data_IF_512932197020
#
_entry.id   IF_512932197020
#
_cell.length_a   1.000
_cell.length_b   1.000
_cell.length_c   1.000
_cell.angle_alpha   90.00
_cell.angle_beta   90.00
_cell.angle_gamma   90.00
#
_symmetry.space_group_name_H-M   'P 1'
#
loop_
_entity.id
_entity.type
_entity.pdbx_description
1 polymer ?
#
# COMPACT_ATOMS: atom_id res chain seq x y z
N UNK A 1 -1.41 30.57 -23.80
CA UNK A 1 -0.49 30.56 -24.84
C UNK A 1 0.59 29.77 -23.92
N UNK A 2 1.24 30.45 -23.12
CA UNK A 2 2.22 30.12 -21.95
C UNK A 2 2.25 28.55 -21.01
N UNK A 3 0.59 29.10 -20.59
CA UNK A 3 0.33 28.20 -19.86
C UNK A 3 0.18 26.73 -20.11
N UNK A 4 -0.36 26.44 -21.29
CA UNK A 4 -0.32 25.27 -22.37
C UNK A 4 0.57 24.79 -22.67
N UNK A 5 2.06 25.35 -22.93
CA UNK A 5 3.00 25.25 -23.21
C UNK A 5 4.04 24.36 -21.88
N UNK A 6 4.13 25.44 -20.65
CA UNK A 6 4.34 25.12 -19.77
C UNK A 6 3.79 23.80 -18.92
N UNK A 7 1.85 23.19 -18.87
CA UNK A 7 1.87 22.10 -19.02
C UNK A 7 2.16 20.98 -19.78
N UNK A 8 2.42 21.16 -21.25
CA UNK A 8 2.82 20.26 -22.28
C UNK A 8 4.46 20.18 -22.23
N UNK A 9 5.35 21.04 -21.72
CA UNK A 9 6.18 20.16 -21.26
C UNK A 9 6.44 19.92 -19.86
N UNK A 10 6.38 19.90 -19.23
CA UNK A 10 5.78 18.96 -17.71
C UNK A 10 5.65 17.81 -18.20
N UNK A 11 4.44 17.65 -19.00
CA UNK A 11 3.70 16.13 -18.97
C UNK A 11 4.88 15.55 -19.80
N UNK A 12 5.65 16.08 -20.99
CA UNK A 12 6.26 15.27 -21.63
C UNK A 12 7.84 14.85 -20.65
N UNK A 13 8.07 15.99 -19.83
CA UNK A 13 8.96 15.42 -18.79
C UNK A 13 8.78 14.68 -17.86
N UNK A 14 7.27 14.07 -17.62
CA UNK A 14 6.99 13.01 -17.19
C UNK A 14 6.92 11.66 -17.62
N UNK A 15 6.92 11.58 -18.83
CA UNK A 15 6.76 11.14 -19.98
C UNK A 15 8.24 10.21 -19.91
N UNK A 16 9.36 10.79 -19.81
CA UNK A 16 10.51 10.72 -20.35
C UNK A 16 10.98 9.82 -18.69
N UNK A 17 11.16 8.16 -18.78
CA UNK A 17 12.36 7.98 -17.74
C UNK A 17 13.77 8.59 -18.15
N UNK A 18 14.80 7.97 -17.18
CA UNK A 18 15.95 7.84 -17.65
C UNK A 18 16.66 7.40 -18.46
N UNK A 19 16.08 6.08 -18.78
CA UNK A 19 16.46 4.66 -19.56
C UNK A 19 15.66 5.15 -21.00
N UNK A 20 14.78 6.60 -21.03
CA UNK A 20 14.05 6.71 -22.32
C UNK A 20 12.81 6.02 -23.17
N UNK A 21 12.23 4.94 -22.11
CA UNK A 21 11.35 4.14 -22.41
C UNK A 21 10.11 4.94 -21.81
N UNK A 22 9.32 5.28 -22.42
CA UNK A 22 8.20 5.88 -22.13
C UNK A 22 7.23 4.65 -20.73
N UNK A 23 6.81 5.69 -19.93
CA UNK A 23 6.59 4.64 -18.53
C UNK A 23 4.91 4.61 -18.91
N UNK A 24 4.72 2.60 -18.92
CA UNK A 24 3.71 2.02 -19.17
C UNK A 24 3.28 1.61 -17.97
N UNK A 25 1.98 1.72 -17.10
CA UNK A 25 1.29 0.98 -16.00
C UNK A 25 1.28 -0.32 -16.16
N UNK A 26 1.16 -1.18 -15.15
CA UNK A 26 0.92 -2.39 -15.29
C UNK A 26 -0.56 -2.87 -15.67
N UNK A 27 -1.36 -1.84 -15.24
CA UNK A 27 -2.97 -1.78 -15.92
C UNK A 27 -3.14 -1.38 -17.12
N UNK A 28 -1.94 -0.38 -18.21
CA UNK A 28 -2.24 -0.12 -19.18
C UNK A 28 -1.61 -1.26 -20.22
N UNK A 29 -0.10 -2.26 -19.59
CA UNK A 29 0.27 -3.32 -20.25
C UNK A 29 -0.62 -4.20 -20.25
N UNK A 30 -1.60 -4.32 -19.07
CA UNK A 30 -2.62 -5.47 -19.23
C UNK A 30 -3.84 -5.42 -20.25
N UNK A 31 -4.20 -3.96 -19.92
CA UNK A 31 -5.30 -3.19 -21.30
C UNK A 31 -4.66 -3.40 -22.13
N UNK A 32 -3.86 -3.45 -22.86
CA UNK A 32 -2.55 -4.09 -24.22
C UNK A 32 -3.12 -5.01 -25.02
N UNK A 33 -3.51 -6.16 -24.15
CA UNK A 33 -3.67 -7.13 -24.62
C UNK A 33 -2.66 -7.83 -25.13
N UNK A 34 -1.36 -8.18 -24.30
CA UNK A 34 0.24 -8.46 -24.50
C UNK A 34 -0.09 -9.80 -24.85
N UNK A 35 0.84 -10.40 -25.83
CA UNK A 35 0.81 -11.57 -26.31
C UNK A 35 1.87 -12.67 -25.63
N UNK A 36 3.08 -11.32 -25.22
CA UNK A 36 3.88 -12.06 -24.31
C UNK A 36 4.23 -10.89 -23.35
N UNK A 37 4.48 -11.12 -21.74
CA UNK A 37 5.06 -10.52 -20.91
C UNK A 37 6.85 -10.10 -21.17
N UNK A 38 6.76 -8.53 -20.69
CA UNK A 38 7.85 -8.25 -20.88
C UNK A 38 8.91 -8.65 -19.90
N UNK A 39 10.45 -9.16 -20.52
CA UNK A 39 11.06 -9.40 -19.57
C UNK A 39 11.47 -8.92 -18.37
N UNK A 40 11.65 -7.49 -17.82
CA UNK A 40 10.77 -7.07 -16.76
C UNK A 40 10.27 -7.51 -15.67
N UNK A 41 9.09 -7.84 -16.13
CA UNK A 41 8.09 -9.05 -15.19
C UNK A 41 8.04 -10.21 -14.75
N UNK A 42 9.06 -10.59 -16.08
CA UNK A 42 9.49 -12.14 -15.50
C UNK A 42 10.35 -12.32 -14.28
N UNK A 43 9.99 -13.36 -12.98
CA UNK A 43 11.11 -13.55 -12.47
C UNK A 43 11.98 -14.25 -12.41
N UNK A 44 13.07 -14.57 -12.31
CA UNK A 44 14.32 -15.58 -12.65
C UNK A 44 13.72 -16.90 -12.57
N UNK A 45 14.04 -18.29 -12.72
CA UNK A 45 14.01 -19.23 -12.75
C UNK A 45 14.64 -19.28 -10.67
N UNK A 46 15.88 -18.95 -10.19
CA UNK A 46 16.05 -19.01 -8.86
C UNK A 46 15.38 -18.13 -7.51
N UNK A 47 14.88 -17.31 -8.78
CA UNK A 47 13.43 -16.31 -7.58
C UNK A 47 12.12 -17.06 -7.44
N UNK A 48 11.92 -18.16 -8.45
CA UNK A 48 10.50 -18.78 -8.58
C UNK A 48 10.22 -19.56 -7.21
N UNK A 49 9.00 -19.51 -6.80
CA UNK A 49 8.48 -20.66 -5.63
C UNK A 49 8.96 -21.94 -6.68
N UNK A 50 9.90 -22.69 -5.48
CA UNK A 50 10.10 -24.49 -5.80
C UNK A 50 8.57 -24.85 -5.30
N UNK A 51 8.26 -25.20 -6.70
CA UNK A 51 6.54 -26.25 -6.73
C UNK A 51 6.86 -27.96 -5.86
N UNK A 52 8.36 -28.25 -5.96
CA UNK A 52 8.74 -29.75 -5.97
C UNK A 52 8.70 -30.11 -4.22
N UNK A 53 8.45 -28.87 -3.32
CA UNK A 53 8.49 -29.15 -1.93
C UNK A 53 7.23 -29.13 -1.34
N UNK A 54 6.14 -29.88 -2.62
CA UNK A 54 5.05 -30.30 -1.93
C UNK A 54 5.00 -31.66 -1.72
N UNK A 55 5.53 -32.40 -0.16
CA UNK A 55 5.61 -33.69 0.08
C UNK A 55 6.16 -33.34 1.67
N UNK A 56 5.21 -34.45 2.58
CA UNK A 56 4.97 -34.19 4.04
C UNK A 56 5.71 -33.18 4.91
N UNK A 57 4.67 -32.32 5.23
CA UNK A 57 4.36 -31.55 6.35
C UNK A 57 2.78 -30.65 6.63
N UNK A 58 2.23 -31.36 7.00
CA UNK A 58 0.94 -30.69 7.27
C UNK A 58 1.05 -29.57 8.47
N UNK A 59 2.06 -28.74 8.24
CA UNK A 59 1.64 -27.47 8.63
C UNK A 59 0.14 -26.69 8.01
N UNK A 60 0.03 -26.66 9.28
CA UNK A 60 -1.85 -25.86 9.25
C UNK A 60 -1.27 -24.38 9.14
N UNK A 61 -0.58 -23.82 8.14
CA UNK A 61 -0.59 -22.34 7.70
C UNK A 61 -1.52 -22.01 7.05
N UNK A 62 -2.66 -21.73 7.70
CA UNK A 62 -3.80 -20.83 7.60
C UNK A 62 -3.27 -19.52 7.96
N UNK A 63 -3.55 -18.09 7.07
CA UNK A 63 -3.19 -17.09 7.64
C UNK A 63 -3.75 -16.90 8.89
N UNK A 64 -3.31 -16.40 9.70
CA UNK A 64 -3.90 -15.89 11.69
C UNK A 64 -5.02 -14.84 10.77
N UNK A 65 -6.23 -15.39 11.43
CA UNK A 65 -7.76 -14.75 11.57
C UNK A 65 -8.02 -14.50 12.98
N UNK A 66 -7.73 -13.12 12.95
CA UNK A 66 -7.42 -12.38 14.27
C UNK A 66 -9.06 -11.75 14.85
N UNK A 67 -9.50 -11.84 15.54
CA UNK A 67 -11.15 -11.62 16.10
C UNK A 67 -10.63 -10.09 17.00
N UNK A 68 -11.13 -8.48 16.47
CA UNK A 68 -10.96 -7.16 17.60
C UNK A 68 -11.49 -7.34 18.40
N UNK A 69 -12.99 -8.07 18.32
CA UNK A 69 -14.41 -7.96 19.37
C UNK A 69 -13.98 -7.87 20.64
N UNK A 70 -13.12 -8.86 21.37
CA UNK A 70 -12.50 -8.51 22.67
C UNK A 70 -11.94 -6.80 22.68
N UNK A 71 -11.49 -6.75 22.18
CA UNK A 71 -10.45 -5.19 22.30
C UNK A 71 -10.79 -3.88 23.37
N UNK A 72 -11.69 -4.02 23.30
CA UNK A 72 -12.16 -3.17 24.86
C UNK A 72 -12.43 -3.56 25.79
N UNK A 73 -12.31 -5.03 25.64
CA UNK A 73 -12.52 -6.11 27.02
C UNK A 73 -11.50 -5.71 27.89
N UNK A 74 -11.55 -5.45 29.03
CA UNK A 74 -10.34 -5.23 30.56
C UNK A 74 -9.42 -5.99 30.63
N UNK A 75 -9.84 -7.22 30.95
CA UNK A 75 -9.29 -8.98 30.54
C UNK A 75 -8.98 -9.65 29.59
N UNK A 76 -9.72 -9.67 28.58
CA UNK A 76 -9.22 -9.81 27.22
C UNK A 76 -9.02 -9.05 26.09
N UNK A 77 -8.19 -8.09 26.62
CA UNK A 77 -7.67 -6.76 25.66
C UNK A 77 -5.91 -7.81 25.76
N UNK A 78 -5.53 -8.29 26.32
CA UNK A 78 -4.50 -8.52 26.42
C UNK A 78 -3.89 -9.34 25.60
N UNK A 79 -4.89 -10.50 25.55
CA UNK A 79 -4.78 -11.95 24.64
C UNK A 79 -5.10 -11.17 23.52
N UNK A 80 -6.04 -10.60 23.16
CA UNK A 80 -6.05 -9.71 21.53
C UNK A 80 -4.65 -9.39 21.01
N UNK A 81 -3.87 -8.45 22.02
CA UNK A 81 -2.92 -7.27 21.41
C UNK A 81 -1.25 -8.07 21.22
N UNK A 82 -1.55 -9.46 21.91
CA UNK A 82 -0.48 -10.24 22.18
C UNK A 82 -0.99 -11.48 20.91
N UNK A 83 -2.15 -11.67 20.54
CA UNK A 83 -2.51 -12.62 19.28
C UNK A 83 -1.36 -11.22 17.84
N UNK A 84 -2.01 -10.16 17.87
CA UNK A 84 -2.05 -8.92 16.88
C UNK A 84 -0.16 -9.50 16.78
N UNK A 85 0.14 -9.29 17.98
CA UNK A 85 1.62 -9.08 18.13
C UNK A 85 2.57 -10.40 17.31
N UNK A 86 2.39 -11.44 17.95
CA UNK A 86 2.54 -12.95 17.12
C UNK A 86 2.40 -12.97 15.94
N UNK A 87 1.14 -12.43 15.19
CA UNK A 87 0.67 -12.93 13.74
C UNK A 87 1.75 -11.35 13.10
N UNK A 88 1.78 -10.45 13.54
CA UNK A 88 2.66 -9.07 13.00
C UNK A 88 4.13 -9.94 12.89
N UNK A 89 4.93 -10.63 13.86
CA UNK A 89 6.13 -11.02 14.32
C UNK A 89 6.30 -11.72 13.20
N UNK A 90 5.21 -13.03 13.05
CA UNK A 90 5.34 -14.67 12.06
C UNK A 90 5.12 -14.02 10.50
N UNK A 91 3.83 -12.71 10.37
CA UNK A 91 3.46 -12.70 9.05
C UNK A 91 3.50 -11.28 8.21
N UNK A 92 4.35 -10.22 9.66
CA UNK A 92 4.39 -9.27 8.75
C UNK A 92 5.48 -8.61 8.17
N UNK A 93 5.25 -7.89 7.01
CA UNK A 93 6.65 -7.65 6.15
C UNK A 93 7.02 -6.39 6.82
N UNK A 94 8.01 -6.35 7.28
CA UNK A 94 9.01 -5.19 7.60
C UNK A 94 10.07 -4.66 6.30
N UNK A 95 9.90 -3.53 5.85
CA UNK A 95 11.43 -3.08 5.03
C UNK A 95 12.72 -2.53 5.85
N UNK A 96 13.44 -3.41 5.96
CA UNK A 96 14.38 -3.19 6.61
C UNK A 96 15.92 -2.01 5.66
N UNK A 97 15.25 -1.01 5.47
CA UNK A 97 16.96 -1.11 4.83
C UNK A 97 17.07 0.39 5.34
N UNK A 98 18.01 0.84 6.25
CA UNK A 98 18.52 2.28 6.59
C UNK A 98 17.67 2.98 8.08
N UNK A 99 17.21 2.40 8.55
CA UNK A 99 16.92 3.37 9.62
C UNK A 99 17.19 2.69 11.19
N UNK A 100 17.75 2.27 11.24
CA UNK A 100 18.20 1.14 12.34
C UNK A 100 19.09 1.96 12.76
N UNK A 101 19.46 3.40 13.18
CA UNK A 101 20.30 3.86 13.72
C UNK A 101 19.71 5.33 14.37
N UNK A 102 18.43 5.21 15.33
CA UNK A 102 18.23 5.70 16.44
C UNK A 102 16.90 5.47 17.05
N UNK A 103 16.82 5.17 18.43
CA UNK A 103 16.03 4.73 19.39
C UNK A 103 15.67 3.39 19.85
N UNK A 104 17.01 3.21 19.81
CA UNK A 104 16.86 1.38 20.66
C UNK A 104 17.08 1.83 22.19
N UNK A 105 16.94 3.05 22.71
CA UNK A 105 16.78 2.92 24.42
C UNK A 105 15.36 3.15 25.00
N UNK A 106 15.78 2.75 25.87
CA UNK A 106 13.92 2.46 26.59
C UNK A 106 12.68 2.46 25.94
N UNK A 107 12.41 0.82 25.73
CA UNK A 107 10.91 0.39 25.43
C UNK A 107 10.14 -0.35 26.48
N UNK A 108 9.18 -0.15 27.20
CA UNK A 108 8.25 -0.76 28.03
C UNK A 108 8.13 -1.82 27.31
N UNK A 109 7.65 -3.22 27.79
CA UNK A 109 7.39 -4.34 27.28
C UNK A 109 5.49 -4.53 27.04
N UNK A 110 5.16 -3.89 27.65
CA UNK A 110 3.93 -4.20 27.67
C UNK A 110 3.18 -2.85 26.74
N UNK A 111 3.90 -2.26 25.56
CA UNK A 111 3.39 -1.48 24.45
C UNK A 111 4.30 -2.00 23.28
N UNK A 112 3.17 -2.30 22.06
CA UNK A 112 3.15 -2.63 20.53
C UNK A 112 4.46 -2.01 20.42
N UNK A 113 5.68 -2.58 19.58
CA UNK A 113 6.41 -1.52 19.14
C UNK A 113 5.82 -0.42 18.61
N UNK A 114 6.30 0.76 18.57
CA UNK A 114 5.93 1.97 17.90
C UNK A 114 6.47 1.85 16.54
N UNK A 115 7.63 0.61 15.81
CA UNK A 115 7.76 0.61 14.51
C UNK A 115 6.30 0.22 13.91
N UNK A 116 5.49 -0.47 14.44
CA UNK A 116 4.02 -1.60 13.83
C UNK A 116 3.55 0.49 13.86
N UNK A 117 3.24 1.28 14.52
CA UNK A 117 3.20 2.72 14.15
C UNK A 117 3.23 3.52 13.30
N UNK A 118 4.46 3.23 12.55
CA UNK A 118 5.34 4.74 11.95
C UNK A 118 4.90 4.25 10.39
N UNK A 119 4.12 3.03 9.77
CA UNK A 119 3.75 2.93 8.41
C UNK A 119 2.60 3.05 8.18
N UNK A 120 1.45 4.10 8.30
CA UNK A 120 0.22 4.14 7.94
C UNK A 120 1.06 4.94 6.76
N UNK A 121 1.26 3.92 5.96
CA UNK A 121 1.02 4.65 4.14
C UNK A 121 -0.33 3.77 3.73
N UNK A 122 -1.11 4.43 3.62
CA UNK A 122 -2.29 3.51 2.70
C UNK A 122 -1.37 3.68 1.35
N UNK A 123 -1.03 2.65 0.80
CA UNK A 123 -0.53 1.80 -0.67
C UNK A 123 -1.70 1.30 -1.40
N UNK A 124 -2.76 1.83 -1.56
CA UNK A 124 -3.93 1.26 -2.19
C UNK A 124 -3.29 0.72 -4.10
N UNK A 125 -3.44 -0.32 -3.82
CA UNK A 125 -3.39 -1.39 -5.25
C UNK A 125 -4.04 -2.31 -5.98
N UNK A 126 -4.86 -2.27 -6.92
CA UNK A 126 -5.53 -2.87 -7.15
C UNK A 126 -5.57 -4.32 -7.22
N UNK A 127 -4.15 -5.07 -7.20
CA UNK A 127 -4.09 -6.52 -6.77
C UNK A 127 -3.05 -6.39 -5.58
N UNK A 128 -3.46 -7.14 -4.26
CA UNK A 128 -2.43 -7.55 -3.61
C UNK A 128 -1.30 -6.83 -2.72
N UNK A 129 -2.17 -5.53 -1.70
CA UNK A 129 -1.86 -5.92 0.05
C UNK A 129 -1.95 -7.18 0.23
N UNK A 130 -1.18 -8.33 -0.02
CA UNK A 130 -1.41 -9.03 0.57
C UNK A 130 -0.90 -9.12 2.00
N UNK A 131 -2.01 -8.30 3.02
CA UNK A 131 -1.98 -8.30 4.34
C UNK A 131 -1.87 -9.65 5.13
N UNK A 132 -0.57 -10.82 4.99
CA UNK A 132 -0.66 -12.00 5.73
C UNK A 132 -1.65 -11.93 6.84
N UNK A 133 -2.28 -11.43 7.59
CA UNK A 133 -2.77 -11.64 8.67
C UNK A 133 -4.37 -10.74 8.37
N UNK A 134 -5.66 -11.70 8.48
CA UNK A 134 -7.45 -11.51 8.11
C UNK A 134 -7.70 -10.87 9.64
N UNK A 135 -8.24 -10.17 9.84
CA UNK A 135 -8.99 -9.32 10.76
C UNK A 135 -9.90 -9.01 10.54
N UNK A 136 -10.94 -9.53 11.50
CA UNK A 136 -12.62 -9.54 11.52
C UNK A 136 -13.12 -8.77 12.72
N UNK A 137 -14.36 -8.27 13.24
CA UNK A 137 -14.94 -7.47 13.95
C UNK A 137 -14.18 -6.03 14.38
N UNK A 138 -13.23 -5.49 13.81
CA UNK A 138 -12.77 -4.66 13.79
C UNK A 138 -13.40 -3.41 14.08
N UNK A 139 -14.83 -3.43 13.98
CA UNK A 139 -15.54 -2.22 14.74
C UNK A 139 -15.36 -0.87 13.13
N UNK A 140 -15.10 -1.05 12.03
CA UNK A 140 -15.08 0.11 10.90
C UNK A 140 -16.43 -0.64 10.23
N UNK A 141 -17.04 0.04 9.62
CA UNK A 141 -18.72 -0.05 9.26
C UNK A 141 -18.00 -0.57 7.78
N UNK A 142 -18.60 -1.60 7.05
CA UNK A 142 -19.10 -2.06 5.97
C UNK A 142 -18.92 -0.74 5.02
N UNK A 143 -19.63 0.02 4.80
CA UNK A 143 -20.17 1.39 4.29
C UNK A 143 -18.75 2.19 4.34
N UNK A 144 -18.19 2.28 5.12
CA UNK A 144 -16.56 2.88 5.26
C UNK A 144 -15.83 2.61 4.45
N UNK A 145 -15.38 1.39 4.72
CA UNK A 145 -14.75 -0.03 3.74
C UNK A 145 -15.11 0.09 2.26
N UNK A 146 -16.35 -0.31 1.93
CA UNK A 146 -17.20 -0.31 0.56
C UNK A 146 -16.68 1.57 0.26
N UNK A 147 -17.51 2.18 0.50
CA UNK A 147 -16.83 3.84 0.33
C UNK A 147 -15.58 3.94 -0.54
N UNK A 148 -14.43 3.70 0.28
CA UNK A 148 -12.86 3.90 -0.06
C UNK A 148 -12.94 2.96 -0.99
N UNK A 149 -12.92 1.67 -1.34
CA UNK A 149 -13.02 0.74 -1.96
C UNK A 149 -13.22 1.24 -3.46
N UNK A 150 -14.50 2.02 -3.57
CA UNK A 150 -15.41 2.42 -4.81
C UNK A 150 -14.66 3.16 -5.08
N UNK A 151 -14.21 4.11 -4.28
CA UNK A 151 -13.19 5.62 -4.92
C UNK A 151 -11.65 5.57 -5.08
N UNK A 152 -11.33 4.24 -4.38
CA UNK A 152 -10.40 3.83 -5.19
C UNK A 152 -10.31 3.04 -6.57
N UNK A 153 -11.34 2.25 -6.74
CA UNK A 153 -11.58 1.55 -8.01
C UNK A 153 -11.90 2.91 -8.89
N UNK A 154 -12.38 4.02 -8.69
CA UNK A 154 -12.67 4.97 -9.66
C UNK A 154 -11.80 5.86 -9.99
N UNK A 155 -10.95 6.37 -8.81
CA UNK A 155 -9.18 6.59 -8.64
C UNK A 155 -8.82 5.74 -10.39
N UNK A 156 -8.50 4.34 -10.12
CA UNK A 156 -7.50 3.75 -10.63
C UNK A 156 -8.24 3.36 -12.33
N UNK A 157 -9.43 3.84 -12.46
CA UNK A 157 -9.87 3.48 -13.61
C UNK A 157 -10.25 5.11 -14.57
N UNK A 158 -9.49 6.24 -14.03
CA UNK A 158 -9.44 7.12 -14.77
C UNK A 158 -8.12 7.26 -15.57
N UNK A 159 -8.28 8.25 -16.66
CA UNK A 159 -7.07 8.04 -17.87
C UNK A 159 -6.27 8.34 -16.86
N UNK A 160 -5.25 7.85 -17.94
CA UNK A 160 -3.75 7.80 -17.61
C UNK A 160 -3.01 8.93 -17.53
N UNK A 161 -3.53 10.29 -18.15
CA UNK A 161 -3.50 11.46 -18.11
C UNK A 161 -3.54 11.84 -16.78
N UNK A 162 -4.47 11.93 -16.16
CA UNK A 162 -4.83 12.29 -14.80
C UNK A 162 -4.37 11.53 -13.85
N UNK A 163 -3.86 10.71 -13.86
CA UNK A 163 -2.98 9.39 -12.41
C UNK A 163 -1.53 9.96 -12.68
N UNK A 164 -1.58 10.69 -13.92
CA UNK A 164 0.44 10.75 -14.53
C UNK A 164 0.54 12.19 -13.81
N UNK A 165 -0.28 12.68 -13.51
CA UNK A 165 -0.28 14.33 -12.82
C UNK A 165 0.65 14.04 -11.19
N UNK A 166 0.22 12.46 -10.84
CA UNK A 166 0.89 12.08 -9.23
C UNK A 166 2.31 11.52 -9.12
N UNK A 167 2.58 10.60 -10.60
CA UNK A 167 3.90 10.67 -10.47
C UNK A 167 4.70 11.12 -10.25
N UNK A 168 5.78 10.52 -9.87
CA UNK A 168 6.76 11.12 -9.11
C UNK A 168 8.22 10.22 -8.82
N UNK A 169 9.27 10.12 -9.27
CA UNK A 169 10.49 9.17 -8.70
C UNK A 169 10.59 10.26 -6.87
N UNK A 170 10.83 11.12 -6.81
CA UNK A 170 10.60 11.50 -5.29
C UNK A 170 9.76 10.38 -4.49
N UNK A 171 9.95 9.40 -3.86
CA UNK A 171 8.79 8.85 -2.12
C UNK A 171 9.17 9.00 -1.37
N UNK A 172 9.51 10.42 -0.96
CA UNK A 172 9.04 11.30 -0.11
C UNK A 172 8.05 12.35 -0.41
N UNK A 173 7.41 12.06 -1.72
CA UNK A 173 6.19 13.10 -2.04
C UNK A 173 4.91 12.29 -0.84
N UNK A 174 4.25 13.22 -0.51
CA UNK A 174 2.99 13.39 0.35
C UNK A 174 2.16 12.19 -0.60
N UNK A 175 2.02 12.82 -1.97
CA UNK A 175 0.79 11.53 -2.96
C UNK A 175 1.93 11.59 -3.91
N UNK A 176 1.88 10.25 -3.98
CA UNK A 176 2.49 9.30 -5.22
C UNK A 176 1.70 8.54 -5.91
N UNK A 177 1.55 8.73 -7.07
CA UNK A 177 1.24 7.54 -7.87
C UNK A 177 2.31 7.12 -8.62
N UNK A 178 2.24 5.84 -8.81
CA UNK A 178 3.40 4.76 -8.92
C UNK A 178 3.50 3.32 -9.89
N UNK A 179 4.16 2.83 -10.82
CA UNK A 179 4.15 1.28 -10.94
C UNK A 179 5.41 0.63 -10.50
N UNK A 180 5.17 -0.53 -9.98
CA UNK A 180 6.01 -1.24 -9.58
C UNK A 180 6.66 -1.05 -8.42
N UNK A 181 8.14 -1.25 -7.64
CA UNK A 181 8.34 -1.07 -6.20
C UNK A 181 9.04 0.13 -6.79
N UNK A 182 10.10 -0.01 -7.51
CA UNK A 182 10.94 0.93 -7.92
C UNK A 182 11.44 0.60 -9.63
N UNK A 183 10.15 1.13 -10.40
CA UNK A 183 10.86 0.82 -11.46
C UNK A 183 11.91 1.56 -12.49
N UNK A 184 12.97 2.65 -11.61
CA UNK A 184 14.09 2.72 -12.39
C UNK A 184 15.50 1.37 -11.75
N UNK A 185 15.52 1.05 -10.75
CA UNK A 185 16.39 0.20 -9.99
C UNK A 185 16.24 -1.22 -10.01
N UNK A 186 14.85 -1.73 -10.20
CA UNK A 186 14.50 -2.86 -9.72
C UNK A 186 14.82 -3.62 -10.90
N UNK A 187 15.20 -4.44 -11.29
CA UNK A 187 15.68 -5.63 -12.70
C UNK A 187 14.55 -6.52 -12.80
N UNK A 188 13.52 -6.65 -11.58
CA UNK A 188 12.18 -7.37 -12.00
C UNK A 188 11.31 -6.51 -11.19
N UNK A 189 10.16 -6.30 -12.09
CA UNK A 189 8.83 -5.39 -12.26
C UNK A 189 8.12 -6.23 -11.83
N UNK A 190 6.91 -5.40 -10.34
CA UNK A 190 5.78 -5.90 -10.04
C UNK A 190 5.21 -5.46 -10.73
N UNK A 191 3.76 -6.55 -11.25
CA UNK A 191 3.05 -6.30 -12.17
C UNK A 191 1.41 -5.44 -10.78
N UNK A 192 1.89 -4.67 -10.68
CA UNK A 192 0.97 -3.36 -9.35
C UNK A 192 1.12 -2.20 -9.99
N UNK A 193 0.18 -1.70 -9.70
CA UNK A 193 -0.10 -0.09 -9.98
C UNK A 193 0.04 0.24 -8.47
N UNK A 194 0.07 1.37 -8.00
CA UNK A 194 -0.24 2.35 -6.81
C UNK A 194 -0.66 3.48 -6.61
N UNK A 195 -1.09 4.21 -5.35
CA UNK A 195 -0.98 5.50 -5.30
C UNK A 195 -0.71 5.18 -3.47
N UNK A 196 0.47 6.29 -3.38
CA UNK A 196 0.77 6.15 -1.71
C UNK A 196 0.36 7.38 -1.53
N UNK A 197 -0.36 7.79 0.08
CA UNK A 197 -0.90 9.01 0.25
C UNK A 197 -0.36 8.98 2.30
N UNK A 198 0.16 9.85 2.76
CA UNK A 198 0.24 10.54 4.06
C UNK A 198 -1.02 10.84 4.38
N UNK A 199 -1.52 10.05 5.38
CA UNK A 199 -2.73 10.36 6.52
C UNK A 199 -2.64 10.01 7.83
N UNK A 200 -1.61 10.57 7.97
CA UNK A 200 -1.13 11.09 9.84
C UNK A 200 -0.16 12.36 9.88
N UNK A 201 -1.10 13.53 10.87
CA UNK A 201 -2.92 13.64 10.90
C UNK A 201 -3.52 13.95 9.85
N UNK A 202 -4.22 13.11 9.47
CA UNK A 202 -5.27 13.38 8.61
C UNK A 202 -6.00 14.62 7.80
N UNK A 203 -5.98 16.03 9.02
CA UNK A 203 -6.16 17.49 8.47
C UNK A 203 -5.10 17.93 7.86
N UNK A 204 -3.96 17.79 7.97
CA UNK A 204 -2.30 18.32 7.23
C UNK A 204 -2.43 17.75 5.90
N UNK A 205 -2.58 16.86 5.65
CA UNK A 205 -2.55 16.35 4.53
C UNK A 205 -3.76 15.97 3.26
N UNK A 206 -4.89 15.78 3.95
CA UNK A 206 -6.19 15.39 2.91
C UNK A 206 -6.51 16.31 1.73
N UNK A 207 -5.97 17.97 1.53
CA UNK A 207 -6.30 18.68 0.58
C UNK A 207 -5.15 18.30 -0.48
N UNK A 208 -3.94 17.64 0.46
CA UNK A 208 -3.22 17.17 -1.31
C UNK A 208 -3.32 15.77 -1.93
N UNK A 209 -4.70 14.98 -1.22
CA UNK A 209 -5.04 13.87 -1.70
C UNK A 209 -5.54 14.56 -3.47
N UNK A 210 -5.63 12.82 -4.05
CA UNK A 210 -7.11 13.28 -5.60
C UNK A 210 -8.17 14.06 -5.27
N UNK A 211 -7.81 14.94 -5.62
CA UNK A 211 -9.66 16.02 -5.87
C UNK A 211 -10.35 15.27 -6.90
N UNK A 212 -10.07 14.14 -7.87
CA UNK A 212 -11.01 13.31 -8.67
C UNK A 212 -10.22 11.86 -8.52
N UNK A 213 -11.44 11.25 -8.25
CA UNK A 213 -13.01 11.52 -8.59
C UNK A 213 -13.04 12.15 -7.16
N UNK A 214 -14.56 13.01 -7.58
CA UNK A 214 -14.83 14.18 -6.31
C UNK A 214 -15.15 13.49 -5.10
N UNK A 215 -15.76 12.39 -5.12
CA UNK A 215 -15.76 11.39 -3.46
C UNK A 215 -14.43 11.16 -3.39
N UNK A 216 -13.47 11.51 -3.71
CA UNK A 216 -12.37 10.33 -3.16
C UNK A 216 -11.71 10.73 -1.75
N UNK A 217 -11.70 12.16 -1.70
CA UNK A 217 -11.08 12.43 0.03
C UNK A 217 -11.86 12.14 0.93
N UNK A 218 -12.99 12.40 0.39
CA UNK A 218 -14.09 11.97 1.76
C UNK A 218 -14.47 10.55 2.07
N UNK A 219 -14.40 9.72 0.95
CA UNK A 219 -14.32 8.47 0.89
C UNK A 219 -13.07 7.45 2.13
N UNK A 220 -11.98 8.31 1.35
CA UNK A 220 -10.35 7.76 2.01
C UNK A 220 -10.45 8.41 3.14
N UNK A 221 -10.74 9.88 3.26
CA UNK A 221 -10.35 10.18 4.63
C UNK A 221 -11.44 9.87 5.56
N UNK A 222 -12.68 9.37 5.54
CA UNK A 222 -13.61 8.59 6.39
C UNK A 222 -13.00 6.93 7.09
N UNK A 223 -12.10 6.63 5.64
CA UNK A 223 -11.85 5.27 6.23
C UNK A 223 -9.97 5.51 7.17
N UNK A 224 -9.50 6.15 6.36
CA UNK A 224 -8.21 7.02 7.25
C UNK A 224 -8.36 7.34 8.90
N UNK A 225 -9.64 8.37 8.93
CA UNK A 225 -9.99 8.38 10.63
C UNK A 225 -10.39 7.03 11.21
N UNK A 226 -11.26 6.21 10.45
CA UNK A 226 -11.85 4.96 11.35
C UNK A 226 -10.58 4.21 11.41
N UNK A 227 -9.41 3.79 10.72
CA UNK A 227 -8.29 3.47 10.75
C UNK A 227 -7.37 3.75 11.72
N UNK A 228 -7.49 5.25 11.71
CA UNK A 228 -6.53 5.82 13.08
C UNK A 228 -7.44 5.73 14.90
N UNK A 229 -8.58 5.38 14.55
CA UNK A 229 -9.35 5.65 16.05
C UNK A 229 -8.72 3.64 16.46
N UNK A 230 -8.89 2.67 15.40
CA UNK A 230 -8.75 1.38 15.91
C UNK A 230 -7.29 1.31 16.04
N UNK A 231 -6.69 2.14 15.32
CA UNK A 231 -5.08 2.01 15.72
C UNK A 231 -4.93 2.41 17.23
N UNK A 232 -5.25 3.69 17.57
CA UNK A 232 -5.60 4.08 19.29
C UNK A 232 -5.77 3.48 20.18
N UNK A 233 -6.87 2.40 19.67
CA UNK A 233 -7.20 1.44 20.40
C UNK A 233 -6.05 -0.02 20.56
N UNK A 234 -5.33 -0.47 19.57
CA UNK A 234 -4.44 -1.81 19.47
C UNK A 234 -2.77 -1.08 20.54
#
# INVERSE_FOLDING_TARGET
MQWLVTKFLTLKKMQSSPLGTPFTSATTLTQSGLNHLPQSYVVPPSQRPDCTLSTTHPSNHNLPLIDLSSLKHPLLRSQVVEKVGIACKDFGFFQGENMSKQRRSKRDPTRVPSAVIFYMQIIISTRLMQVLISVINHNIPPSVINGALDAAKAFFNMSSEEKMQLMSDDVWKPVRYGTSLNHVKDRVHFWRDFIKQYCNPISEWIDLWPSNPACYREQMGNYAEAVHELQKTL
#
